data_IF_205375222688
#
_entry.id   IF_205375222688
#
_cell.length_a   1.000
_cell.length_b   1.000
_cell.length_c   1.000
_cell.angle_alpha   90.00
_cell.angle_beta   90.00
_cell.angle_gamma   90.00
#
_symmetry.space_group_name_H-M   'P 1'
#
loop_
_entity.id
_entity.type
_entity.pdbx_description
1 polymer ?
#
# COMPACT_ATOMS: atom_id res chain seq x y z
N UNK A 1 -40.34 0.92 -41.63
CA UNK A 1 -40.13 0.50 -40.28
C UNK A 1 -39.01 0.06 -39.04
N UNK A 2 -38.39 0.71 -38.83
CA UNK A 2 -37.08 0.63 -38.10
C UNK A 2 -37.42 -0.17 -36.63
N UNK A 3 -37.28 -1.58 -36.79
CA UNK A 3 -36.94 -2.51 -35.68
C UNK A 3 -36.21 -2.31 -34.74
N UNK A 4 -35.65 -1.92 -33.55
CA UNK A 4 -34.35 -1.67 -32.78
C UNK A 4 -33.88 -3.58 -32.70
N UNK A 5 -32.72 -3.07 -33.36
CA UNK A 5 -31.87 -4.42 -32.94
C UNK A 5 -30.64 -3.93 -31.66
N UNK A 6 -31.17 -3.09 -31.22
CA UNK A 6 -30.31 -2.56 -30.06
C UNK A 6 -30.26 -2.46 -28.37
N UNK A 7 -30.89 -3.82 -28.33
CA UNK A 7 -30.97 -4.63 -26.78
C UNK A 7 -30.40 -5.74 -26.46
N UNK A 8 -29.03 -6.38 -26.26
CA UNK A 8 -28.45 -7.20 -26.25
C UNK A 8 -27.40 -7.19 -25.86
N UNK A 9 -26.63 -6.16 -24.93
CA UNK A 9 -25.36 -6.51 -24.40
C UNK A 9 -25.43 -5.78 -23.45
N UNK A 10 -26.57 -5.88 -21.93
CA UNK A 10 -26.73 -5.65 -20.71
C UNK A 10 -25.65 -6.84 -20.58
N UNK A 11 -24.64 -6.84 -19.83
CA UNK A 11 -23.66 -7.51 -19.13
C UNK A 11 -24.01 -7.81 -17.66
N UNK A 12 -24.60 -8.64 -17.34
CA UNK A 12 -25.40 -8.65 -15.85
C UNK A 12 -24.66 -9.62 -15.13
N UNK A 13 -23.63 -9.42 -14.79
CA UNK A 13 -22.74 -9.85 -13.53
C UNK A 13 -23.29 -9.17 -12.40
N UNK A 14 -24.11 -9.97 -11.74
CA UNK A 14 -24.94 -9.73 -10.47
C UNK A 14 -23.51 -8.67 -9.66
N UNK A 15 -24.18 -8.23 -8.63
CA UNK A 15 -23.52 -7.74 -8.15
C UNK A 15 -22.78 -8.07 -6.75
N UNK A 16 -23.42 -9.56 -6.07
CA UNK A 16 -22.95 -10.39 -5.80
C UNK A 16 -21.62 -11.54 -6.23
N UNK A 17 -21.59 -11.44 -7.68
CA UNK A 17 -20.24 -12.03 -8.80
C UNK A 17 -18.96 -11.10 -8.94
N UNK A 18 -19.58 -9.66 -8.97
CA UNK A 18 -18.78 -8.37 -8.73
C UNK A 18 -18.00 -8.63 -8.12
N UNK A 19 -18.91 -9.07 -6.57
CA UNK A 19 -17.98 -8.48 -5.20
C UNK A 19 -17.29 -9.27 -5.27
N UNK A 20 -17.52 -11.44 -5.39
CA UNK A 20 -16.88 -12.42 -5.21
C UNK A 20 -15.14 -12.19 -6.46
N UNK A 21 -15.82 -11.68 -7.56
CA UNK A 21 -14.38 -10.81 -8.62
C UNK A 21 -13.66 -10.11 -7.74
N UNK A 22 -13.88 -9.06 -7.49
CA UNK A 22 -12.93 -8.24 -6.68
C UNK A 22 -12.41 -8.83 -5.33
N UNK A 23 -13.24 -9.33 -4.60
CA UNK A 23 -12.85 -10.10 -3.42
C UNK A 23 -10.99 -11.29 -3.52
N UNK A 24 -11.54 -11.64 -5.01
CA UNK A 24 -10.57 -12.94 -5.50
C UNK A 24 -9.02 -12.06 -5.94
N UNK A 25 -9.59 -10.71 -6.95
CA UNK A 25 -8.52 -10.27 -7.43
C UNK A 25 -7.55 -9.34 -6.10
N UNK A 26 -8.45 -8.94 -5.05
CA UNK A 26 -7.93 -8.07 -3.97
C UNK A 26 -6.77 -9.28 -3.19
N UNK A 27 -7.45 -10.14 -2.83
CA UNK A 27 -6.70 -11.34 -2.52
C UNK A 27 -5.83 -12.15 -2.89
N UNK A 28 -5.47 -11.56 -4.02
CA UNK A 28 -4.35 -12.18 -5.31
C UNK A 28 -3.49 -10.90 -5.45
N UNK A 29 -4.02 -9.78 -5.35
CA UNK A 29 -3.14 -8.73 -5.15
C UNK A 29 -1.70 -8.61 -3.66
N UNK A 30 -3.23 -8.83 -2.08
CA UNK A 30 -2.33 -8.81 -1.22
C UNK A 30 -1.09 -10.52 -1.15
N UNK A 31 -1.69 -11.15 -1.17
CA UNK A 31 -0.79 -12.71 -1.60
C UNK A 31 0.59 -12.25 -2.60
N UNK A 32 0.70 -11.20 -3.20
CA UNK A 32 1.71 -10.45 -3.90
C UNK A 32 2.79 -9.59 -3.13
N UNK A 33 2.04 -8.77 -1.92
CA UNK A 33 2.76 -8.00 -1.32
C UNK A 33 2.93 -8.70 -0.20
N UNK A 34 3.19 -9.99 0.12
CA UNK A 34 3.57 -10.37 1.68
C UNK A 34 4.65 -11.69 0.80
N UNK A 35 5.79 -11.81 1.56
CA UNK A 35 6.83 -13.25 1.80
C UNK A 35 5.71 -14.72 1.19
N UNK A 36 5.08 -14.89 2.27
CA UNK A 36 4.42 -16.31 3.02
C UNK A 36 3.08 -15.81 2.90
N UNK A 37 2.54 -16.85 1.94
CA UNK A 37 1.17 -17.33 2.19
C UNK A 37 0.45 -17.87 3.88
N UNK A 38 1.39 -17.68 4.53
CA UNK A 38 0.91 -18.17 6.14
C UNK A 38 0.87 -17.23 6.91
N UNK A 39 1.24 -15.45 6.36
CA UNK A 39 0.92 -14.45 7.29
C UNK A 39 -0.90 -14.00 7.23
N UNK A 40 -1.19 -14.62 5.71
CA UNK A 40 -2.72 -14.42 5.34
C UNK A 40 -3.55 -15.61 5.81
N UNK A 41 -3.26 -16.18 5.83
CA UNK A 41 -3.97 -17.92 6.27
C UNK A 41 -5.34 -17.51 6.68
N UNK A 42 -5.98 -18.22 6.06
CA UNK A 42 -7.78 -17.74 6.00
C UNK A 42 -8.43 -17.87 7.84
N UNK A 43 -8.68 -16.78 8.23
CA UNK A 43 -9.65 -16.47 9.20
C UNK A 43 -9.01 -15.21 9.68
N UNK A 44 -7.99 -14.63 9.78
CA UNK A 44 -7.38 -13.70 10.61
C UNK A 44 -7.49 -11.77 9.95
N UNK A 45 -7.17 -12.29 8.22
CA UNK A 45 -7.36 -11.09 7.39
C UNK A 45 -8.87 -10.69 6.82
N UNK A 46 -9.55 -10.01 7.57
CA UNK A 46 -11.24 -9.56 6.70
C UNK A 46 -10.81 -8.92 5.55
N UNK A 47 -11.71 -9.72 4.57
CA UNK A 47 -11.41 -8.39 3.17
C UNK A 47 -11.89 -6.97 3.42
N UNK A 48 -11.55 -6.56 3.75
CA UNK A 48 -11.82 -5.44 3.77
C UNK A 48 -12.53 -4.21 2.80
N UNK A 49 -13.01 -4.62 1.46
CA UNK A 49 -13.04 -4.43 0.44
C UNK A 49 -14.29 -5.04 0.32
N UNK A 50 -15.15 -6.18 0.92
CA UNK A 50 -16.58 -6.97 0.80
C UNK A 50 -17.29 -5.69 1.08
N UNK A 51 -17.12 -4.93 1.35
CA UNK A 51 -18.47 -3.87 1.53
C UNK A 51 -18.17 -2.51 0.07
N UNK A 52 -19.14 -2.61 -0.10
CA UNK A 52 -18.66 -1.18 -1.70
C UNK A 52 -18.50 -0.35 -1.25
N UNK A 53 -19.13 0.52 -0.26
CA UNK A 53 -18.38 1.65 0.20
C UNK A 53 -17.10 2.10 0.48
N UNK A 54 -16.57 0.70 1.24
CA UNK A 54 -15.17 0.58 1.19
C UNK A 54 -14.24 0.69 0.23
N UNK A 55 -14.82 -0.26 -0.94
CA UNK A 55 -14.39 -0.32 -2.16
C UNK A 55 -13.97 1.29 -3.09
N UNK A 56 -15.51 1.77 -3.26
CA UNK A 56 -15.44 2.91 -3.68
C UNK A 56 -14.48 4.04 -3.21
N UNK A 57 -14.42 4.01 -1.32
CA UNK A 57 -13.23 4.64 -0.41
C UNK A 57 -12.17 4.51 -1.23
N UNK A 58 -11.13 3.19 -1.33
CA UNK A 58 -10.29 2.88 -1.50
C UNK A 58 -9.71 3.05 -3.23
N UNK A 59 -10.94 3.12 -4.10
CA UNK A 59 -10.51 3.75 -5.42
C UNK A 59 -10.68 5.13 -5.48
N UNK A 60 -11.31 5.97 -4.64
CA UNK A 60 -11.39 7.79 -5.08
C UNK A 60 -9.87 7.38 -4.31
N UNK A 61 -9.67 7.59 -3.04
CA UNK A 61 -8.45 7.26 -2.84
C UNK A 61 -6.83 7.36 -3.30
N UNK A 62 -7.08 6.14 -4.33
CA UNK A 62 -5.66 5.59 -5.22
C UNK A 62 -5.69 6.21 -6.62
N UNK A 63 -6.99 7.12 -6.71
CA UNK A 63 -6.74 7.81 -7.69
C UNK A 63 -6.35 9.85 -7.40
N UNK A 64 -6.81 9.90 -6.01
CA UNK A 64 -6.21 11.09 -5.66
C UNK A 64 -4.59 11.11 -5.27
N UNK A 65 -3.99 9.81 -5.27
CA UNK A 65 -2.34 9.41 -4.81
C UNK A 65 -1.78 10.18 -5.72
N UNK A 66 -1.87 10.79 -6.80
CA UNK A 66 -0.94 11.55 -7.83
C UNK A 66 -1.08 12.94 -7.25
N UNK A 67 -1.96 13.12 -6.85
CA UNK A 67 -2.15 14.61 -6.26
C UNK A 67 -1.82 15.08 -5.08
N UNK A 68 -1.96 14.25 -3.86
CA UNK A 68 -1.44 14.63 -2.49
C UNK A 68 0.25 13.75 -2.56
N UNK A 69 0.85 13.24 -3.34
CA UNK A 69 1.40 13.05 -3.83
C UNK A 69 2.76 14.82 -4.31
N UNK A 70 2.05 15.02 -5.67
CA UNK A 70 2.53 16.50 -5.62
C UNK A 70 2.41 17.81 -4.32
N UNK A 71 1.31 17.51 -3.55
CA UNK A 71 1.60 18.90 -2.79
C UNK A 71 2.07 18.41 -1.44
N UNK A 72 2.56 17.11 -1.07
CA UNK A 72 3.51 15.98 -0.08
C UNK A 72 4.94 16.79 -0.40
N UNK A 73 5.02 16.49 -2.08
CA UNK A 73 6.51 17.42 -2.43
C UNK A 73 6.49 18.46 -2.39
N UNK A 74 5.11 19.44 -2.59
CA UNK A 74 5.64 21.04 -2.56
C UNK A 74 6.07 20.91 -0.83
N UNK A 75 5.18 20.43 0.18
CA UNK A 75 4.96 21.13 1.46
C UNK A 75 6.70 20.43 2.13
N UNK A 76 7.10 19.03 1.50
CA UNK A 76 8.30 19.09 1.85
C UNK A 76 9.42 19.50 1.97
N UNK A 77 9.43 21.05 1.10
CA UNK A 77 10.32 21.24 0.23
C UNK A 77 10.43 22.78 1.21
N UNK A 78 9.32 23.08 2.23
CA UNK A 78 9.38 23.97 2.44
C UNK A 78 9.42 23.75 4.24
N UNK A 79 9.42 22.35 4.60
CA UNK A 79 9.45 21.88 5.84
C UNK A 79 10.88 21.86 6.41
N UNK A 80 11.39 21.95 7.37
CA UNK A 80 12.65 21.90 7.82
C UNK A 80 12.73 20.66 8.45
N UNK A 81 13.82 19.72 8.51
CA UNK A 81 13.79 17.98 8.75
C UNK A 81 13.03 18.34 9.63
N UNK A 82 12.36 16.84 10.35
CA UNK A 82 12.37 15.84 11.58
C UNK A 82 13.00 15.47 12.51
N UNK A 83 12.89 16.39 13.21
CA UNK A 83 13.84 16.04 14.61
C UNK A 83 13.92 15.22 15.13
N UNK A 84 13.06 14.13 15.52
CA UNK A 84 12.71 13.08 15.76
C UNK A 84 13.34 12.30 14.91
N UNK A 85 14.64 11.34 15.80
CA UNK A 85 15.39 9.90 15.23
C UNK A 85 14.28 9.27 14.24
N UNK A 86 14.46 8.93 13.28
CA UNK A 86 13.38 7.91 11.87
C UNK A 86 14.12 6.95 11.63
N UNK A 87 13.71 5.96 11.64
CA UNK A 87 13.78 4.43 10.61
C UNK A 87 12.97 4.34 9.44
N UNK A 88 13.33 4.46 8.60
CA UNK A 88 13.36 3.88 7.15
C UNK A 88 14.18 2.53 7.23
N UNK A 89 12.84 1.28 6.91
CA UNK A 89 12.99 0.45 6.41
C UNK A 89 12.71 -0.18 4.95
N UNK A 90 13.03 -0.88 4.22
CA UNK A 90 13.41 -1.66 2.93
C UNK A 90 13.08 -2.50 2.47
N UNK A 91 12.19 -3.16 1.79
CA UNK A 91 11.54 -4.19 1.35
C UNK A 91 12.33 -5.11 0.07
N UNK A 92 12.74 -4.26 -0.48
CA UNK A 92 13.70 -4.13 -1.77
C UNK A 92 15.00 -3.67 -1.60
N UNK A 93 15.53 -3.96 -2.75
CA UNK A 93 16.83 -3.33 -2.57
C UNK A 93 16.89 -1.73 -2.00
N UNK A 94 17.76 -1.32 -1.50
CA UNK A 94 18.25 0.32 -1.39
C UNK A 94 17.70 1.32 -2.52
N UNK A 95 17.11 2.32 -2.02
CA UNK A 95 17.03 3.16 -3.68
C UNK A 95 18.44 3.91 -3.71
N UNK A 96 18.40 4.16 -5.13
CA UNK A 96 19.74 4.62 -5.93
C UNK A 96 19.58 5.98 -4.60
N UNK A 97 21.42 6.36 -5.09
CA UNK A 97 21.90 8.01 -4.11
C UNK A 97 21.14 8.84 -4.50
N UNK A 98 20.60 8.98 -5.15
CA UNK A 98 19.94 10.41 -5.80
C UNK A 98 18.23 10.36 -4.63
N UNK A 99 17.67 9.33 -4.56
CA UNK A 99 16.44 8.90 -3.65
C UNK A 99 17.02 8.93 -2.07
N UNK A 100 17.82 7.88 -1.53
CA UNK A 100 18.56 8.43 -0.44
C UNK A 100 18.98 9.35 0.13
N UNK A 101 19.63 10.39 -0.92
CA UNK A 101 19.83 11.63 -0.61
C UNK A 101 18.67 12.90 -0.19
N UNK A 102 17.56 12.61 -1.01
CA UNK A 102 16.04 13.23 -1.19
C UNK A 102 15.75 12.90 0.58
N UNK A 103 15.86 11.45 0.91
CA UNK A 103 14.94 10.92 2.40
C UNK A 103 15.89 11.19 3.24
N UNK A 104 17.29 11.47 3.29
CA UNK A 104 17.92 11.87 4.16
C UNK A 104 17.92 13.54 4.74
N UNK A 105 17.85 14.22 3.46
CA UNK A 105 17.67 15.51 3.71
C UNK A 105 16.32 16.57 4.69
N UNK A 106 15.28 14.82 4.78
CA UNK A 106 13.95 15.07 5.23
C UNK A 106 14.04 15.40 6.52
N UNK A 107 15.23 14.08 7.26
CA UNK A 107 14.93 13.95 8.77
C UNK A 107 16.66 14.51 9.47
N UNK A 108 16.73 14.63 10.57
CA UNK A 108 17.86 15.51 11.75
C UNK A 108 18.75 14.22 11.98
N UNK A 109 17.92 12.95 11.90
CA UNK A 109 18.79 11.72 11.95
C UNK A 109 17.55 10.37 11.27
N UNK A 110 18.80 10.02 10.22
CA UNK A 110 17.77 8.71 9.92
C UNK A 110 18.69 8.09 9.70
N UNK A 111 17.62 6.36 10.35
CA UNK A 111 18.72 5.24 10.18
C UNK A 111 18.07 4.34 9.02
N UNK A 112 18.94 3.56 7.73
CA UNK A 112 18.54 2.85 6.70
C UNK A 112 18.66 1.86 6.57
N UNK A 113 17.58 0.57 6.72
CA UNK A 113 18.05 -0.73 7.05
C UNK A 113 17.01 -1.26 5.31
N UNK A 114 18.08 -2.31 4.86
CA UNK A 114 17.08 -2.98 3.97
C UNK A 114 16.73 -4.67 4.76
N UNK A 115 15.63 -4.82 4.77
CA UNK A 115 15.26 -5.99 5.28
C UNK A 115 15.41 -6.90 4.27
N UNK A 116 15.62 -8.58 4.28
CA UNK A 116 15.42 -9.16 3.35
C UNK A 116 14.20 -10.17 3.44
N UNK A 117 13.47 -10.99 2.50
CA UNK A 117 12.65 -12.21 2.84
C UNK A 117 11.23 -11.39 3.15
N UNK A 118 11.20 -9.65 2.70
CA UNK A 118 9.90 -9.41 2.72
C UNK A 118 8.96 -9.04 1.95
N UNK A 119 7.90 -8.58 1.33
CA UNK A 119 7.57 -7.40 0.50
C UNK A 119 6.73 -6.34 1.07
N UNK A 120 6.14 -5.40 0.78
CA UNK A 120 5.32 -4.38 0.93
C UNK A 120 4.62 -4.27 1.97
N UNK A 121 4.27 -5.42 2.94
CA UNK A 121 3.25 -5.62 3.90
C UNK A 121 4.54 -6.62 4.83
N UNK A 122 5.38 -5.56 5.17
CA UNK A 122 6.46 -6.00 5.76
C UNK A 122 6.35 -6.48 7.60
N UNK A 123 5.06 -5.57 7.59
CA UNK A 123 4.38 -5.66 9.18
C UNK A 123 3.92 -7.32 9.33
N UNK A 124 3.97 -7.53 8.51
CA UNK A 124 2.71 -9.70 8.59
C UNK A 124 4.52 -10.37 8.08
N UNK A 125 5.42 -9.84 7.20
CA UNK A 125 6.60 -11.01 7.07
C UNK A 125 7.46 -10.64 7.82
N UNK A 126 7.88 -9.53 8.51
CA UNK A 126 9.21 -9.31 9.44
C UNK A 126 8.79 -8.50 10.51
N UNK A 127 7.45 -8.75 11.36
CA UNK A 127 6.87 -7.77 12.28
C UNK A 127 8.41 -7.51 13.53
N UNK A 128 9.16 -8.75 13.72
CA UNK A 128 10.46 -8.20 14.85
C UNK A 128 11.45 -7.44 14.48
N UNK A 129 11.67 -7.32 13.15
CA UNK A 129 12.61 -6.33 12.36
C UNK A 129 11.54 -5.08 12.20
N UNK A 130 10.11 -4.87 12.40
CA UNK A 130 9.60 -3.32 12.83
C UNK A 130 9.74 -3.06 14.47
N UNK A 131 9.63 -4.20 15.07
CA UNK A 131 9.38 -3.95 16.82
C UNK A 131 11.11 -3.27 16.82
N UNK A 132 12.03 -4.02 16.79
CA UNK A 132 13.30 -3.34 16.49
C UNK A 132 13.79 -1.98 16.26
N UNK A 133 13.03 -1.75 15.02
CA UNK A 133 13.55 -0.37 15.01
C UNK A 133 12.55 0.52 15.57
N UNK A 134 11.47 0.17 15.63
CA UNK A 134 10.92 1.28 16.95
C UNK A 134 11.86 1.18 18.54
N UNK A 135 12.35 0.19 18.57
CA UNK A 135 12.64 0.39 19.94
C UNK A 135 14.48 1.50 20.09
N UNK A 136 14.68 1.28 18.40
CA UNK A 136 15.43 2.02 18.13
C UNK A 136 15.76 3.80 18.35
N UNK A 137 14.32 3.93 17.77
CA UNK A 137 14.10 5.11 17.86
C UNK A 137 12.95 6.25 18.83
N UNK A 138 13.20 5.08 20.02
CA UNK A 138 12.28 5.41 21.11
C UNK A 138 13.40 6.00 22.57
N UNK A 139 14.50 6.16 21.88
CA UNK A 139 15.66 6.41 22.99
C UNK A 139 15.66 7.94 23.34
#
# INVERSE_FOLDING_TARGET
MKGSWLHSLDTFLSADEIREFMAHVSRRGMLRQVSSADGLALGVFEDQYANIETLKAACAEWLSYRSQAAELTALRARTVPVQTPTSALFASALPNRRRLSILDRGFSSLGVTQIEDTRHLMMIDRPEAIIRAVEKCSV
#
